data_IF_426837763864
#
_entry.id   IF_426837763864
#
_cell.length_a   1.000
_cell.length_b   1.000
_cell.length_c   1.000
_cell.angle_alpha   90.00
_cell.angle_beta   90.00
_cell.angle_gamma   90.00
#
_symmetry.space_group_name_H-M   'P 1'
#
loop_
_entity.id
_entity.type
_entity.pdbx_description
1 polymer ?
#
# COMPACT_ATOMS: atom_id res chain seq x y z
N UNK A 1 2.48 -25.81 15.16
CA UNK A 1 1.48 -26.86 14.13
C UNK A 1 0.13 -25.63 13.44
N UNK A 2 -0.38 -25.41 12.38
CA UNK A 2 -1.40 -24.25 12.54
C UNK A 2 -2.60 -24.91 13.05
N UNK A 3 -2.45 -23.90 13.70
CA UNK A 3 -4.18 -24.01 14.75
C UNK A 3 -5.60 -23.46 13.26
N UNK A 4 -6.34 -25.09 12.70
CA UNK A 4 -7.10 -24.57 11.69
C UNK A 4 -8.59 -24.10 12.58
N UNK A 5 -8.76 -24.54 13.90
CA UNK A 5 -10.15 -23.94 14.19
C UNK A 5 -10.03 -22.38 14.38
N UNK A 6 -8.72 -22.09 15.17
CA UNK A 6 -8.25 -21.08 14.72
C UNK A 6 -8.44 -20.07 14.19
N UNK A 7 -7.59 -20.97 12.86
CA UNK A 7 -7.59 -20.17 11.46
C UNK A 7 -9.10 -19.72 11.17
N UNK A 8 -9.66 -20.46 10.84
CA UNK A 8 -11.55 -20.43 10.09
C UNK A 8 -12.59 -19.24 11.34
N UNK A 9 -12.03 -19.46 12.32
CA UNK A 9 -12.92 -18.69 13.65
C UNK A 9 -12.74 -17.46 13.06
N UNK A 10 -10.97 -17.12 12.73
CA UNK A 10 -10.46 -15.29 12.59
C UNK A 10 -11.31 -15.08 11.14
N UNK A 11 -11.15 -16.26 10.14
CA UNK A 11 -11.75 -15.55 9.35
C UNK A 11 -12.93 -15.18 8.96
N UNK A 12 -13.73 -15.87 9.57
CA UNK A 12 -15.39 -15.68 9.86
C UNK A 12 -15.57 -14.37 10.45
N UNK A 13 -15.18 -14.28 11.71
CA UNK A 13 -14.79 -13.09 12.18
C UNK A 13 -14.65 -11.72 11.70
N UNK A 14 -13.46 -11.90 11.07
CA UNK A 14 -12.89 -10.49 9.93
C UNK A 14 -13.72 -10.40 8.48
N UNK A 15 -14.92 -11.65 8.24
CA UNK A 15 -15.49 -11.49 7.06
C UNK A 15 -14.14 -11.95 5.62
N UNK A 16 -13.33 -12.67 6.00
CA UNK A 16 -12.40 -13.14 5.05
C UNK A 16 -13.21 -14.09 4.11
N UNK A 17 -13.29 -14.15 2.38
CA UNK A 17 -13.96 -14.57 1.93
C UNK A 17 -12.67 -15.74 1.21
N UNK A 18 -13.45 -16.93 1.49
CA UNK A 18 -12.18 -18.34 1.64
C UNK A 18 -12.35 -19.00 -0.43
N UNK A 19 -11.60 -18.84 -1.10
CA UNK A 19 -12.48 -20.10 -2.57
C UNK A 19 -11.48 -21.14 -2.03
N UNK A 20 -12.29 -22.28 -2.84
CA UNK A 20 -11.19 -23.38 -3.24
C UNK A 20 -10.74 -23.95 -4.92
N UNK A 21 -10.81 -22.06 -5.20
CA UNK A 21 -10.33 -22.47 -6.88
C UNK A 21 -9.60 -21.52 -7.15
N UNK A 22 -9.52 -20.35 -6.29
CA UNK A 22 -8.11 -19.48 -6.20
C UNK A 22 -6.41 -20.54 -5.44
N UNK A 23 -5.97 -20.13 -6.31
CA UNK A 23 -4.23 -20.51 -6.35
C UNK A 23 -3.48 -19.42 -5.46
N UNK A 24 -3.86 -17.97 -5.68
CA UNK A 24 -3.33 -17.21 -5.08
C UNK A 24 -4.23 -15.91 -4.74
N UNK A 25 -3.73 -15.74 -3.43
CA UNK A 25 -4.27 -14.29 -2.82
C UNK A 25 -5.20 -13.86 -3.68
N UNK A 26 -5.88 -13.26 -3.65
CA UNK A 26 -6.92 -12.46 -4.35
C UNK A 26 -7.33 -10.96 -3.46
N UNK A 27 -7.57 -9.99 -4.18
CA UNK A 27 -8.15 -8.66 -3.51
C UNK A 27 -9.27 -8.35 -4.48
N UNK A 28 -10.55 -7.43 -3.74
CA UNK A 28 -11.41 -6.99 -4.27
C UNK A 28 -11.20 -5.31 -4.47
N UNK A 29 -11.36 -4.65 -5.84
CA UNK A 29 -10.96 -3.58 -5.82
C UNK A 29 -12.51 -3.25 -6.61
N UNK A 30 -12.65 -1.36 -7.32
CA UNK A 30 -13.41 -1.05 -7.65
C UNK A 30 -13.30 -1.95 -8.96
N UNK A 31 -12.61 -2.06 -10.00
CA UNK A 31 -12.74 -3.16 -11.12
C UNK A 31 -13.09 -4.69 -11.09
N UNK A 32 -12.75 -5.28 -9.50
CA UNK A 32 -13.90 -6.54 -9.43
C UNK A 32 -12.55 -7.19 -8.17
N UNK A 33 -12.73 -9.09 -8.37
CA UNK A 33 -11.75 -9.65 -8.21
C UNK A 33 -10.88 -10.05 -8.71
N UNK A 34 -9.66 -9.26 -8.45
CA UNK A 34 -7.91 -10.37 -9.29
C UNK A 34 -7.04 -10.80 -8.28
N UNK A 35 -6.20 -11.47 -8.87
CA UNK A 35 -5.43 -11.50 -8.01
C UNK A 35 -3.97 -10.20 -8.16
N UNK A 36 -3.30 -10.26 -6.91
CA UNK A 36 -2.71 -9.46 -6.17
C UNK A 36 -1.01 -9.05 -7.02
N UNK A 37 -0.92 -8.35 -7.39
CA UNK A 37 -0.04 -7.66 -8.40
C UNK A 37 0.95 -6.89 -7.38
N UNK A 38 2.49 -6.87 -7.86
CA UNK A 38 3.18 -5.78 -7.40
C UNK A 38 2.65 -4.50 -7.34
N UNK A 39 1.91 -3.88 -8.55
CA UNK A 39 1.49 -2.46 -8.16
C UNK A 39 0.18 -2.17 -7.45
N UNK A 40 -0.25 -3.29 -6.99
CA UNK A 40 -1.22 -2.99 -5.75
C UNK A 40 -0.68 -3.09 -4.11
N UNK A 41 0.55 -3.64 -4.24
CA UNK A 41 1.05 -3.56 -2.72
C UNK A 41 1.75 -2.41 -3.26
N UNK A 42 2.47 -1.92 -3.88
CA UNK A 42 2.66 -0.16 -4.08
C UNK A 42 1.92 0.59 -3.44
N UNK A 43 0.76 0.63 -4.01
CA UNK A 43 -0.40 1.21 -3.97
C UNK A 43 -0.77 1.00 -2.65
N UNK A 44 -1.34 0.75 -1.88
CA UNK A 44 -1.36 0.29 0.01
C UNK A 44 0.06 0.44 0.44
N UNK A 45 1.28 -0.02 0.15
CA UNK A 45 2.19 0.79 1.05
C UNK A 45 2.68 2.06 0.28
N UNK A 46 2.58 2.48 -0.65
CA UNK A 46 2.88 3.76 -0.76
C UNK A 46 2.21 4.44 0.51
N UNK A 47 2.93 6.12 0.81
CA UNK A 47 2.41 6.61 1.75
C UNK A 47 1.79 7.67 0.92
N UNK A 48 0.50 8.37 1.45
CA UNK A 48 0.05 9.41 0.90
C UNK A 48 0.81 10.65 0.67
N UNK A 49 1.35 10.80 -0.16
CA UNK A 49 2.35 11.65 -0.75
C UNK A 49 1.17 13.50 -0.38
N UNK A 50 0.87 13.58 0.64
CA UNK A 50 0.54 15.08 0.79
C UNK A 50 1.45 16.10 0.59
N UNK A 51 1.07 16.48 -0.65
CA UNK A 51 1.80 17.73 -1.29
C UNK A 51 1.39 19.02 -0.74
N UNK A 52 2.12 19.74 0.22
CA UNK A 52 1.95 21.19 0.72
C UNK A 52 2.03 21.87 -0.23
N UNK A 53 1.22 22.73 -0.80
CA UNK A 53 2.08 23.73 -1.84
C UNK A 53 1.92 24.82 -1.02
N UNK A 54 3.23 25.04 -0.93
CA UNK A 54 3.78 26.50 -0.19
C UNK A 54 4.10 27.37 -1.16
N UNK A 55 2.75 27.94 -1.76
CA UNK A 55 2.67 28.93 -2.57
C UNK A 55 2.76 30.22 -1.91
N UNK A 56 3.67 30.69 -1.61
CA UNK A 56 4.29 31.83 -0.81
C UNK A 56 4.80 32.90 -2.30
N UNK A 57 3.88 33.94 -2.20
CA UNK A 57 3.89 35.14 -3.58
C UNK A 57 5.21 36.07 -3.69
N UNK A 58 5.76 35.71 -2.72
CA UNK A 58 7.15 36.50 -2.46
C UNK A 58 8.62 35.99 -3.21
N UNK A 59 8.07 34.40 -3.40
CA UNK A 59 9.23 33.95 -3.96
C UNK A 59 9.45 33.66 -5.65
N UNK A 60 10.20 35.30 -5.84
CA UNK A 60 10.96 34.69 -7.40
C UNK A 60 12.10 34.20 -7.39
N UNK A 61 11.73 32.37 -7.68
CA UNK A 61 12.68 32.03 -7.66
C UNK A 61 13.10 31.18 -8.82
N UNK A 62 13.49 31.63 -10.18
CA UNK A 62 13.38 31.19 -11.61
C UNK A 62 13.88 29.24 -10.87
N UNK A 63 12.17 28.75 -12.00
CA UNK A 63 12.68 27.12 -12.26
C UNK A 63 13.69 26.61 -11.76
N UNK A 64 13.69 26.17 -10.67
CA UNK A 64 14.86 24.86 -10.44
C UNK A 64 13.85 23.72 -10.59
N UNK A 65 14.46 22.93 -11.21
CA UNK A 65 14.04 21.44 -11.33
C UNK A 65 14.13 20.88 -10.31
N UNK A 66 12.33 20.01 -10.01
CA UNK A 66 12.56 19.33 -8.71
C UNK A 66 13.59 18.27 -8.41
N UNK A 67 14.29 18.29 -7.68
CA UNK A 67 15.61 17.56 -7.37
C UNK A 67 14.60 16.31 -7.04
N UNK A 68 15.10 15.45 -6.96
CA UNK A 68 14.11 14.22 -5.99
C UNK A 68 15.17 13.90 -5.34
N UNK A 69 14.93 13.67 -3.93
CA UNK A 69 15.76 13.54 -3.10
C UNK A 69 15.07 11.86 -2.64
N UNK A 70 15.26 10.55 -3.01
CA UNK A 70 15.07 8.97 -1.95
C UNK A 70 15.12 9.41 -0.89
N UNK A 71 14.60 9.37 -0.52
CA UNK A 71 14.79 9.14 1.00
C UNK A 71 15.27 7.76 1.46
N UNK A 72 16.79 7.49 1.02
CA UNK A 72 17.40 6.61 1.62
C UNK A 72 17.96 6.24 2.60
N UNK A 73 17.10 6.59 3.81
CA UNK A 73 17.35 6.44 4.97
C UNK A 73 16.94 5.33 5.61
N UNK A 74 17.65 3.94 5.00
CA UNK A 74 17.52 2.82 6.07
C UNK A 74 18.26 2.89 7.63
N UNK A 75 17.13 3.16 8.32
CA UNK A 75 17.89 3.35 9.81
C UNK A 75 17.06 1.72 10.69
N UNK A 76 17.91 1.01 10.61
CA UNK A 76 17.58 -0.45 11.57
C UNK A 76 17.78 0.45 12.87
N UNK A 77 16.87 -0.15 13.66
CA UNK A 77 16.83 0.15 15.16
C UNK A 77 16.64 -0.93 15.74
N UNK A 78 17.53 -1.22 16.83
CA UNK A 78 18.19 -2.48 17.86
C UNK A 78 16.86 -3.06 18.09
#
# INVERSE_FOLDING_TARGET
MLDKELFFSLCEKYNVELSKTAKTPMIRDAEGVHAITEEDVKQILTPPQKYFDYSNNNINTSNVKPEFDFMDDYATAC
#
